data_IF_992546254648
#
_entry.id   IF_992546254648
#
_cell.length_a   1.000
_cell.length_b   1.000
_cell.length_c   1.000
_cell.angle_alpha   90.00
_cell.angle_beta   90.00
_cell.angle_gamma   90.00
#
_symmetry.space_group_name_H-M   'P 1'
#
loop_
_entity.id
_entity.type
_entity.pdbx_description
1 polymer ?
#
# COMPACT_ATOMS: atom_id res chain seq x y z
N UNK A 1 -12.37 1.35 -0.99
CA UNK A 1 -12.02 -0.18 -1.80
C UNK A 1 -10.12 -0.22 -0.87
N UNK A 2 -10.37 -1.50 -0.32
CA UNK A 2 -8.73 -2.02 -0.03
C UNK A 2 -8.96 -3.27 0.02
N UNK A 3 -9.66 -4.27 0.48
CA UNK A 3 -9.68 -5.64 0.64
C UNK A 3 -10.22 -6.41 -0.53
N UNK A 4 -11.46 -5.56 -0.91
CA UNK A 4 -12.31 -5.98 -2.19
C UNK A 4 -11.03 -5.68 -3.51
N UNK A 5 -10.24 -4.38 -3.52
CA UNK A 5 -8.80 -4.27 -4.61
C UNK A 5 -8.32 -5.97 -4.63
N UNK A 6 -7.49 -6.46 -3.28
CA UNK A 6 -6.73 -7.34 -3.81
C UNK A 6 -7.54 -8.44 -4.46
N UNK A 7 -8.40 -9.07 -4.06
CA UNK A 7 -9.53 -10.11 -4.19
C UNK A 7 -9.65 -9.85 -5.57
N UNK A 8 -10.16 -8.94 -6.52
CA UNK A 8 -10.45 -8.57 -7.58
C UNK A 8 -8.76 -8.90 -8.52
N UNK A 9 -7.94 -8.63 -7.53
CA UNK A 9 -6.85 -8.56 -8.37
C UNK A 9 -6.00 -10.17 -8.44
N UNK A 10 -6.09 -10.65 -7.51
CA UNK A 10 -6.18 -12.34 -7.51
C UNK A 10 -6.75 -12.95 -8.86
N UNK A 11 -8.26 -13.09 -8.35
CA UNK A 11 -8.82 -13.55 -9.96
C UNK A 11 -8.20 -13.34 -10.84
N UNK A 12 -8.43 -11.78 -11.52
CA UNK A 12 -7.70 -11.51 -13.16
C UNK A 12 -6.51 -12.15 -12.71
N UNK A 13 -5.73 -12.07 -11.81
CA UNK A 13 -4.27 -12.72 -11.95
C UNK A 13 -4.09 -14.23 -12.28
N UNK A 14 -5.08 -14.92 -11.90
CA UNK A 14 -5.16 -15.97 -11.67
C UNK A 14 -4.26 -16.25 -10.32
N UNK A 15 -4.44 -15.62 -9.44
CA UNK A 15 -3.22 -16.28 -8.49
C UNK A 15 -4.25 -16.63 -7.04
N UNK A 16 -3.74 -17.61 -6.30
CA UNK A 16 -5.07 -17.64 -5.41
C UNK A 16 -4.74 -16.59 -4.35
N UNK A 17 -5.46 -16.27 -4.01
CA UNK A 17 -5.96 -15.00 -2.85
C UNK A 17 -4.90 -15.42 -1.84
N UNK A 18 -4.12 -16.30 -1.11
CA UNK A 18 -3.04 -16.57 -0.48
C UNK A 18 -1.92 -16.27 -0.71
N UNK A 19 -1.69 -15.44 -2.84
CA UNK A 19 -0.53 -15.36 -2.67
C UNK A 19 -0.39 -13.90 -2.82
N UNK A 20 -1.52 -13.46 -2.89
CA UNK A 20 -2.25 -11.96 -2.74
C UNK A 20 -2.02 -11.54 -1.21
N UNK A 21 -2.58 -11.95 -0.49
CA UNK A 21 -2.36 -11.41 0.76
C UNK A 21 -1.09 -11.65 0.64
N UNK A 22 -0.41 -12.70 0.61
CA UNK A 22 1.27 -12.82 1.16
C UNK A 22 1.80 -11.72 0.49
N UNK A 23 1.78 -11.07 -0.35
CA UNK A 23 3.00 -9.74 -0.85
C UNK A 23 2.03 -8.86 -0.04
N UNK A 24 0.92 -8.40 0.45
CA UNK A 24 0.01 -7.64 1.25
C UNK A 24 0.59 -7.24 2.33
N UNK A 25 0.46 -8.84 3.29
CA UNK A 25 0.64 -8.46 4.74
C UNK A 25 2.20 -9.33 4.99
N UNK A 26 2.49 -9.84 4.66
CA UNK A 26 3.62 -10.73 5.05
C UNK A 26 5.35 -9.72 4.55
N UNK A 27 5.32 -9.28 3.99
CA UNK A 27 6.30 -8.94 3.24
C UNK A 27 7.39 -9.46 3.15
N UNK A 28 7.78 -10.75 3.30
CA UNK A 28 8.62 -11.16 3.17
C UNK A 28 8.90 -12.46 2.19
N UNK A 29 8.33 -11.70 1.12
CA UNK A 29 8.98 -13.12 -0.07
C UNK A 29 10.55 -12.14 -0.78
N UNK A 30 10.90 -10.88 -0.28
CA UNK A 30 11.53 -10.14 -1.07
C UNK A 30 12.89 -10.46 -0.08
N UNK A 31 13.37 -11.55 0.76
CA UNK A 31 14.39 -11.71 1.55
C UNK A 31 14.48 -12.73 2.04
N UNK A 32 14.54 -14.19 1.15
CA UNK A 32 15.11 -15.47 1.81
C UNK A 32 14.55 -16.49 1.65
N UNK A 33 14.47 -16.85 0.33
CA UNK A 33 14.64 -18.64 0.27
C UNK A 33 15.63 -18.63 -0.24
N UNK A 34 17.08 -18.13 0.18
CA UNK A 34 18.24 -18.59 -0.08
C UNK A 34 18.45 -18.95 1.13
N UNK A 35 18.16 -20.20 1.78
CA UNK A 35 18.07 -21.67 2.41
C UNK A 35 18.24 -22.87 1.84
N UNK A 36 19.23 -23.46 1.43
CA UNK A 36 19.25 -24.65 1.00
C UNK A 36 20.21 -25.23 -0.29
N UNK A 37 20.36 -24.25 -1.01
CA UNK A 37 21.70 -24.90 -2.59
C UNK A 37 22.26 -23.34 -2.67
N UNK A 38 23.58 -23.61 -2.13
CA UNK A 38 24.69 -22.39 -3.35
C UNK A 38 24.94 -22.60 -4.71
N UNK A 39 23.78 -23.62 -5.64
CA UNK A 39 24.04 -23.55 -7.25
C UNK A 39 22.70 -23.70 -7.27
N UNK A 40 21.71 -23.15 -7.12
CA UNK A 40 20.61 -23.52 -7.47
C UNK A 40 21.18 -21.79 -8.64
N UNK A 41 20.57 -21.99 -9.24
CA UNK A 41 20.39 -20.83 -10.64
C UNK A 41 19.70 -19.55 -10.26
N UNK A 42 20.43 -18.57 -9.21
CA UNK A 42 19.55 -17.54 -8.73
C UNK A 42 18.89 -16.34 -9.57
N UNK A 43 19.50 -16.79 -10.60
CA UNK A 43 18.74 -15.40 -11.68
C UNK A 43 17.60 -15.93 -12.12
N UNK A 44 16.87 -17.88 -12.65
CA UNK A 44 15.97 -17.91 -12.82
C UNK A 44 15.04 -17.82 -12.21
N UNK A 45 14.82 -17.81 -10.55
CA UNK A 45 14.16 -17.77 -9.51
C UNK A 45 13.93 -15.85 -9.32
N UNK A 46 15.18 -14.75 -9.87
CA UNK A 46 14.54 -13.89 -9.71
C UNK A 46 13.63 -13.24 -10.47
N UNK A 47 13.83 -13.90 -11.70
CA UNK A 47 13.05 -13.53 -12.77
C UNK A 47 11.73 -13.85 -12.88
N UNK A 48 11.56 -14.89 -12.09
CA UNK A 48 10.10 -15.68 -11.91
C UNK A 48 9.33 -15.02 -10.70
N UNK A 49 10.18 -14.75 -9.76
CA UNK A 49 9.74 -13.81 -8.51
C UNK A 49 9.48 -12.30 -9.22
N UNK A 50 10.07 -11.97 -9.65
CA UNK A 50 9.50 -10.24 -10.61
C UNK A 50 8.94 -10.96 -11.40
N UNK A 51 8.83 -11.73 -12.38
CA UNK A 51 7.50 -11.52 -13.45
C UNK A 51 5.89 -11.96 -12.52
N UNK A 52 5.63 -12.19 -11.05
CA UNK A 52 4.85 -12.55 -10.73
C UNK A 52 4.52 -11.25 -9.92
N UNK A 53 5.32 -10.68 -9.34
CA UNK A 53 4.86 -9.24 -8.74
C UNK A 53 4.60 -8.09 -9.29
N UNK A 54 5.02 -8.10 -10.91
CA UNK A 54 4.73 -7.48 -11.54
C UNK A 54 2.99 -8.03 -12.25
N UNK A 55 2.77 -9.24 -12.25
CA UNK A 55 1.83 -9.44 -12.84
C UNK A 55 0.31 -9.16 -11.99
N UNK A 56 0.71 -9.28 -10.52
CA UNK A 56 -0.34 -8.61 -9.45
C UNK A 56 -0.01 -7.19 -9.43
N UNK A 57 1.02 -6.23 -9.59
CA UNK A 57 0.79 -4.90 -9.63
C UNK A 57 0.19 -4.41 -10.83
N UNK A 58 0.07 -5.13 -12.42
CA UNK A 58 -0.48 -4.72 -13.44
C UNK A 58 -2.43 -5.20 -13.35
N UNK A 59 -2.33 -6.66 -12.45
CA UNK A 59 -4.01 -6.50 -12.10
C UNK A 59 -4.51 -5.38 -10.85
N UNK A 60 -3.60 -5.09 -10.08
CA UNK A 60 -4.06 -3.98 -9.03
C UNK A 60 -3.97 -2.81 -9.85
N UNK A 61 -3.27 -2.52 -10.81
CA UNK A 61 -3.79 -1.16 -11.57
C UNK A 61 -4.83 -1.22 -12.16
N UNK A 62 -5.22 -2.41 -13.31
CA UNK A 62 -6.49 -2.65 -13.75
C UNK A 62 -7.70 -2.49 -13.02
N UNK A 63 -7.85 -2.98 -11.75
CA UNK A 63 -8.71 -2.87 -10.76
C UNK A 63 -8.80 -1.70 -10.08
N UNK A 64 -7.87 -0.68 -10.12
CA UNK A 64 -8.29 0.36 -9.94
C UNK A 64 -8.42 1.19 -10.53
N UNK A 65 -7.76 1.39 -11.72
CA UNK A 65 -8.81 1.96 -13.26
C UNK A 65 -10.23 1.78 -13.58
N UNK A 66 -10.41 0.80 -13.35
CA UNK A 66 -12.00 0.61 -13.66
C UNK A 66 -12.97 0.90 -12.07
N UNK A 67 -12.27 0.83 -10.85
CA UNK A 67 -12.80 1.15 -10.13
C UNK A 67 -13.48 2.76 -10.34
N UNK A 68 -12.23 3.60 -10.89
CA UNK A 68 -11.97 4.89 -11.25
C UNK A 68 -13.24 5.51 -12.24
N UNK A 69 -13.22 4.65 -13.22
CA UNK A 69 -14.37 4.74 -14.18
C UNK A 69 -15.93 4.64 -13.76
N UNK A 70 -16.19 4.43 -12.82
CA UNK A 70 -17.30 3.44 -11.99
C UNK A 70 -18.29 4.81 -11.33
N UNK A 71 -17.03 5.94 -10.88
CA UNK A 71 -17.23 6.76 -10.33
C UNK A 71 -16.51 7.00 -8.96
N UNK A 72 -17.43 8.02 -8.51
CA UNK A 72 -16.39 8.57 -7.05
C UNK A 72 -16.01 7.51 -6.08
N UNK A 73 -14.60 7.15 -5.70
CA UNK A 73 -14.54 6.24 -4.60
C UNK A 73 -13.11 6.71 -4.11
N UNK A 74 -12.96 5.88 -2.66
CA UNK A 74 -11.87 6.16 -1.92
C UNK A 74 -11.00 5.02 -2.15
N UNK A 75 -9.73 4.72 -2.31
CA UNK A 75 -8.62 3.62 -2.69
C UNK A 75 -7.44 4.35 -1.67
N UNK A 76 -7.48 2.92 -1.06
CA UNK A 76 -6.11 3.07 0.28
C UNK A 76 -5.05 2.03 -0.30
N UNK A 77 -3.92 3.07 -0.49
CA UNK A 77 -2.99 2.53 -0.56
C UNK A 77 -2.57 1.91 -2.44
N UNK A 78 -1.45 0.99 -2.55
CA UNK A 78 -1.48 0.24 -3.60
C UNK A 78 -0.92 0.72 -4.62
N UNK A 79 -0.30 2.24 -4.64
CA UNK A 79 0.27 3.42 -5.84
C UNK A 79 -1.14 4.06 -6.46
N UNK A 80 -2.28 3.95 -5.86
CA UNK A 80 -3.26 4.39 -6.73
C UNK A 80 -3.66 5.56 -6.83
N UNK A 81 -3.01 6.73 -6.36
CA UNK A 81 -2.86 8.21 -6.73
C UNK A 81 -1.76 8.12 -8.15
N UNK A 82 -0.63 7.54 -8.16
CA UNK A 82 0.24 7.15 -9.20
C UNK A 82 -0.11 6.48 -10.37
N UNK A 83 -0.79 5.54 -10.30
CA UNK A 83 -1.17 4.66 -11.28
C UNK A 83 -2.58 5.48 -11.94
N UNK A 84 -3.46 6.51 -11.76
CA UNK A 84 -4.23 7.27 -11.31
C UNK A 84 -4.21 8.18 -12.03
N UNK A 85 -3.21 8.88 -12.06
CA UNK A 85 -2.06 10.29 -12.41
C UNK A 85 -1.82 10.41 -13.64
N UNK A 86 -0.48 8.69 -13.74
CA UNK A 86 -0.48 8.04 -14.57
C UNK A 86 -1.33 7.66 -16.26
N UNK A 87 -2.76 7.56 -15.83
CA UNK A 87 -3.51 7.49 -16.43
C UNK A 87 -4.07 8.66 -16.84
N UNK A 88 -3.59 10.17 -16.53
CA UNK A 88 -3.92 11.30 -16.34
C UNK A 88 -5.57 12.19 -15.69
N UNK A 89 -5.97 11.06 -14.83
CA UNK A 89 -6.68 11.03 -13.66
C UNK A 89 -6.10 11.98 -12.70
N UNK A 90 -6.94 13.09 -11.97
CA UNK A 90 -6.80 14.27 -11.00
C UNK A 90 -7.00 13.51 -9.66
N UNK A 91 -6.52 12.11 -8.70
CA UNK A 91 -7.56 11.96 -7.48
C UNK A 91 -6.72 13.07 -6.51
N UNK A 92 -7.34 13.49 -5.38
CA UNK A 92 -6.96 14.18 -4.17
C UNK A 92 -6.06 12.69 -3.26
N UNK A 93 -4.93 13.07 -3.30
CA UNK A 93 -3.79 11.92 -2.72
C UNK A 93 -3.71 12.79 -1.69
N UNK A 94 -3.32 11.94 -0.41
CA UNK A 94 -3.83 11.76 0.76
C UNK A 94 -2.65 11.29 1.78
N UNK A 95 -1.87 11.90 2.53
CA UNK A 95 -1.01 10.74 3.19
C UNK A 95 -1.42 11.24 4.53
N UNK A 96 -1.63 10.39 5.23
CA UNK A 96 -2.13 10.07 6.53
C UNK A 96 -0.99 9.82 7.57
N UNK A 97 -0.17 10.36 8.57
CA UNK A 97 0.52 10.26 9.39
C UNK A 97 0.07 10.26 10.79
N UNK A 98 1.29 10.04 11.77
CA UNK A 98 0.38 10.31 13.21
C UNK A 98 2.01 9.62 13.98
N UNK A 99 2.10 10.20 15.62
CA UNK A 99 3.57 10.55 16.52
C UNK A 99 3.65 8.35 16.28
N UNK A 100 4.82 8.45 16.32
CA UNK A 100 4.91 6.95 16.74
C UNK A 100 4.48 6.42 17.65
N UNK A 101 4.38 6.92 18.85
CA UNK A 101 3.81 6.42 20.48
C UNK A 101 2.33 6.42 20.00
N UNK A 102 1.23 7.03 19.36
CA UNK A 102 0.45 6.52 19.10
C UNK A 102 -0.39 5.90 17.86
N UNK A 103 0.69 5.55 17.37
CA UNK A 103 0.74 4.37 15.91
C UNK A 103 0.69 3.19 17.03
N UNK A 104 2.68 2.87 17.81
CA UNK A 104 2.26 2.15 18.92
C UNK A 104 0.89 1.50 19.40
N UNK A 105 0.90 2.52 19.87
CA UNK A 105 -0.61 2.11 20.92
C UNK A 105 -1.46 1.78 20.24
N UNK A 106 -2.15 2.28 19.41
CA UNK A 106 -3.36 1.48 18.26
C UNK A 106 -3.31 0.30 17.90
N UNK A 107 -1.97 0.35 17.04
CA UNK A 107 -1.46 -1.17 16.67
C UNK A 107 -1.04 -2.55 17.96
N UNK A 108 -0.96 -1.63 19.10
CA UNK A 108 -0.59 -2.44 20.45
C UNK A 108 -2.35 -3.50 20.76
N UNK A 109 -2.92 -2.30 20.88
CA UNK A 109 -4.77 -2.22 21.50
C UNK A 109 -5.13 -3.23 20.36
N UNK A 110 -4.94 -3.10 19.32
CA UNK A 110 -5.87 -3.52 17.73
C UNK A 110 -5.42 -4.83 17.84
N UNK A 111 -3.98 -5.31 18.05
CA UNK A 111 -3.89 -6.96 17.63
C UNK A 111 -3.43 -7.48 19.01
N UNK A 112 -3.53 -7.32 20.21
CA UNK A 112 -3.29 -7.86 21.45
C UNK A 112 -1.83 -7.75 21.39
N UNK A 113 -0.93 -6.97 20.80
CA UNK A 113 0.41 -6.86 20.99
C UNK A 113 1.21 -6.21 22.20
N UNK A 114 2.43 -6.11 22.77
CA UNK A 114 3.11 -5.43 23.43
C UNK A 114 3.31 -4.40 22.83
N UNK A 115 3.84 -3.05 22.98
CA UNK A 115 4.36 -2.09 22.84
C UNK A 115 5.88 -2.28 21.93
N UNK A 116 6.97 -3.15 22.46
CA UNK A 116 7.70 -3.64 21.31
C UNK A 116 7.46 -4.01 20.22
N UNK A 117 6.74 -5.33 20.17
CA UNK A 117 5.93 -5.88 19.05
C UNK A 117 4.92 -4.86 18.37
N UNK A 118 4.68 -4.31 18.59
CA UNK A 118 3.64 -3.26 18.37
C UNK A 118 4.52 -1.86 17.12
N UNK A 119 5.74 -1.33 17.83
CA UNK A 119 6.52 -0.74 17.19
C UNK A 119 7.74 -1.35 16.17
N UNK A 120 8.02 -2.46 16.30
CA UNK A 120 8.95 -3.23 15.25
C UNK A 120 7.47 -3.56 14.01
N UNK A 121 6.15 -3.71 14.15
CA UNK A 121 5.64 -4.11 12.98
C UNK A 121 4.89 -2.82 12.69
N UNK A 122 4.89 -1.77 13.19
CA UNK A 122 4.66 -0.21 12.81
C UNK A 122 5.84 -0.17 11.75
N UNK A 123 7.29 -0.69 12.01
CA UNK A 123 8.23 0.08 11.43
C UNK A 123 8.60 -1.22 9.83
N UNK A 124 8.19 -2.66 10.24
CA UNK A 124 8.15 -3.18 9.09
C UNK A 124 7.37 -3.27 8.24
N UNK A 125 6.18 -2.90 8.30
CA UNK A 125 4.90 -2.07 7.62
C UNK A 125 5.63 -1.01 7.10
N UNK A 126 5.71 0.20 7.14
CA UNK A 126 6.00 1.15 6.61
C UNK A 126 7.29 1.03 5.86
N UNK A 127 8.28 0.29 5.82
CA UNK A 127 9.61 -0.28 5.35
C UNK A 127 9.09 -1.05 3.59
N UNK A 128 8.06 -1.47 3.88
CA UNK A 128 7.38 -2.33 3.01
C UNK A 128 6.11 -1.61 2.25
N UNK A 129 5.78 -0.30 2.44
CA UNK A 129 4.82 0.56 1.87
C UNK A 129 5.98 1.28 1.07
N UNK A 130 6.59 2.27 1.69
CA UNK A 130 8.01 2.84 1.15
C UNK A 130 8.68 2.04 0.18
N UNK A 131 9.20 0.99 0.21
CA UNK A 131 9.63 -0.01 -1.06
C UNK A 131 8.37 -0.22 -2.08
N UNK A 132 7.53 -0.62 -1.91
CA UNK A 132 6.45 -0.48 -3.11
C UNK A 132 6.29 0.70 -3.14
N UNK A 133 5.71 1.83 -3.16
CA UNK A 133 5.16 2.99 -3.43
C UNK A 133 6.69 3.50 -4.40
N UNK A 134 7.92 3.56 -3.70
CA UNK A 134 9.04 4.04 -4.05
C UNK A 134 9.86 3.25 -5.93
N UNK A 135 9.12 1.96 -6.21
CA UNK A 135 9.41 0.95 -7.11
C UNK A 135 8.55 1.27 -8.24
N UNK A 136 7.52 1.44 -7.84
CA UNK A 136 5.87 1.88 -8.94
C UNK A 136 5.81 3.26 -8.72
N UNK A 137 5.90 4.49 -8.21
CA UNK A 137 5.83 5.47 -8.50
C UNK A 137 6.77 6.31 -8.65
N UNK A 138 6.81 7.85 -9.52
CA UNK A 138 7.55 8.85 -10.28
C UNK A 138 8.08 9.38 -8.06
N UNK A 139 7.26 9.41 -7.62
CA UNK A 139 7.52 10.38 -6.32
C UNK A 139 8.17 9.29 -5.10
N UNK A 140 8.38 9.83 -4.09
CA UNK A 140 8.73 9.41 -2.62
C UNK A 140 7.32 9.08 -1.74
N UNK A 141 7.21 7.73 -1.22
CA UNK A 141 6.35 7.63 -0.32
C UNK A 141 7.06 8.45 1.26
N UNK A 142 5.80 9.25 1.22
CA UNK A 142 6.05 9.96 2.74
C UNK A 142 6.40 11.41 2.32
N UNK A 143 7.03 11.83 1.64
CA UNK A 143 7.86 13.54 0.35
C UNK A 143 6.26 14.09 0.35
N UNK A 144 6.05 15.44 0.40
CA UNK A 144 5.41 16.27 0.88
C UNK A 144 5.26 16.66 -0.82
N UNK A 145 6.26 16.48 -1.77
CA UNK A 145 5.87 16.61 -2.94
C UNK A 145 4.70 15.45 -3.80
N UNK A 146 4.62 14.09 -2.99
CA UNK A 146 4.03 13.16 -3.56
C UNK A 146 2.78 13.14 -3.18
N UNK A 147 1.91 14.07 -2.62
CA UNK A 147 0.95 14.23 -2.06
C UNK A 147 -0.03 15.21 -2.25
N UNK A 148 -1.31 15.83 -2.23
CA UNK A 148 -2.08 16.63 -2.41
C UNK A 148 -2.40 17.56 -0.49
N UNK A 149 -2.06 16.75 0.26
CA UNK A 149 -2.56 16.62 1.66
C UNK A 149 -2.01 15.84 2.38
N UNK A 150 -1.02 16.20 3.58
CA UNK A 150 -0.56 15.56 4.49
C UNK A 150 -1.17 15.71 6.04
N UNK A 151 -1.94 15.24 6.58
CA UNK A 151 -2.46 14.68 7.69
C UNK A 151 -2.06 14.19 8.88
N UNK A 152 -1.69 15.22 10.33
CA UNK A 152 -1.82 14.14 11.47
C UNK A 152 -3.01 13.92 11.77
N UNK A 153 -3.24 12.07 11.90
CA UNK A 153 -4.19 11.81 12.68
C UNK A 153 -3.99 12.03 14.35
N UNK A 154 -2.79 11.84 14.83
CA UNK A 154 -2.59 12.05 16.34
C UNK A 154 -3.10 13.47 16.91
N UNK A 155 -3.17 14.50 16.00
CA UNK A 155 -3.71 15.87 15.84
C UNK A 155 -4.93 16.25 16.03
N UNK A 156 -5.55 15.62 14.34
CA UNK A 156 -6.86 15.94 13.98
C UNK A 156 -8.06 14.54 14.67
N UNK A 157 -7.43 13.72 15.28
CA UNK A 157 -7.79 12.11 15.30
C UNK A 157 -8.91 11.83 14.11
N UNK A 158 -9.23 11.02 14.44
CA UNK A 158 -9.77 9.81 13.12
C UNK A 158 -11.08 10.61 12.56
N UNK A 159 -11.86 10.49 13.52
CA UNK A 159 -12.93 11.86 12.68
C UNK A 159 -12.42 13.44 12.36
N UNK A 160 -11.99 14.00 12.90
CA UNK A 160 -11.54 15.10 12.07
C UNK A 160 -10.62 14.77 11.11
N UNK A 161 -9.51 14.15 11.05
CA UNK A 161 -8.90 13.96 9.37
C UNK A 161 -9.97 13.45 8.89
N UNK A 162 -10.78 12.77 8.81
CA UNK A 162 -11.68 12.44 7.91
C UNK A 162 -12.68 13.56 7.32
N UNK A 163 -12.77 14.16 8.53
CA UNK A 163 -13.93 15.44 7.85
C UNK A 163 -12.96 16.41 7.11
N UNK A 164 -11.51 16.63 7.31
CA UNK A 164 -10.95 17.50 6.35
C UNK A 164 -10.29 17.11 5.25
N UNK A 165 -10.13 15.79 5.18
CA UNK A 165 -10.28 15.25 3.94
C UNK A 165 -11.30 15.61 2.98
N UNK A 166 -12.62 15.11 3.65
CA UNK A 166 -14.24 15.51 3.15
C UNK A 166 -14.31 16.69 2.40
N UNK A 167 -13.85 17.54 3.36
CA UNK A 167 -13.89 19.09 2.93
C UNK A 167 -12.64 19.39 2.03
N UNK A 168 -11.53 18.50 1.74
CA UNK A 168 -11.22 19.04 0.87
C UNK A 168 -11.06 18.36 -1.07
N UNK A 169 -11.91 17.12 -0.80
CA UNK A 169 -12.66 16.37 -1.81
C UNK A 169 -13.36 17.37 -2.59
N UNK A 170 -14.34 18.17 -1.74
CA UNK A 170 -15.53 19.14 -2.13
C UNK A 170 -14.47 20.41 -2.25
N UNK A 171 -13.82 20.47 -2.38
CA UNK A 171 -13.29 22.08 -2.50
C UNK A 171 -12.41 21.94 -3.89
N UNK A 172 -12.12 20.85 -4.21
CA UNK A 172 -11.41 20.68 -5.50
C UNK A 172 -11.92 19.66 -6.53
N UNK A 173 -13.59 20.06 -6.69
CA UNK A 173 -14.09 19.89 -8.11
C UNK A 173 -14.88 20.94 -8.45
#
# INVERSE_FOLDING_TARGET
YDKCLIQKAAQEAKLSANVVEEYDEKGEGFGLAVSGNPFADTAALGEAFYSEEARVFEAERRAILELAEKGDCVIIGRCASAILRGAGEHPLSVFIYADPADRTRRIAARNGLDERRAMHRAQKIDRMRKHHFDFYADTLWGEPASYDLMLSSSEYGITGAAEVIAAAARAGK
#
